data_IF_340486155189
#
_entry.id   IF_340486155189
#
_cell.length_a   1.000
_cell.length_b   1.000
_cell.length_c   1.000
_cell.angle_alpha   90.00
_cell.angle_beta   90.00
_cell.angle_gamma   90.00
#
_symmetry.space_group_name_H-M   'P 1'
#
loop_
_entity.id
_entity.type
_entity.pdbx_description
1 polymer ?
#
# COMPACT_ATOMS: atom_id res chain seq x y z
N UNK A 1 14.45 20.89 -29.21
CA UNK A 1 14.62 21.23 -27.72
C UNK A 1 15.83 21.57 -27.87
N UNK A 2 16.51 22.33 -26.66
CA UNK A 2 18.15 23.17 -26.38
C UNK A 2 19.00 22.15 -25.43
N UNK A 3 18.28 20.89 -25.22
CA UNK A 3 19.35 19.64 -24.78
C UNK A 3 19.13 18.60 -25.91
N UNK A 4 20.36 17.46 -25.48
CA UNK A 4 20.47 16.03 -26.43
C UNK A 4 19.09 14.89 -25.01
N UNK A 5 19.24 14.46 -26.18
CA UNK A 5 18.35 13.20 -25.49
C UNK A 5 18.93 12.51 -24.44
N UNK A 6 19.99 12.29 -24.49
CA UNK A 6 20.52 11.39 -22.92
C UNK A 6 20.67 12.80 -22.12
N UNK A 7 20.81 14.41 -22.43
CA UNK A 7 20.70 14.87 -20.70
C UNK A 7 19.94 15.33 -20.35
N UNK A 8 18.22 14.70 -21.02
CA UNK A 8 16.74 14.66 -20.48
C UNK A 8 16.89 13.27 -19.67
N UNK A 9 17.52 12.06 -20.13
CA UNK A 9 17.42 10.67 -19.42
C UNK A 9 18.36 11.08 -18.00
N UNK A 10 19.43 11.37 -17.99
CA UNK A 10 20.15 11.63 -16.99
C UNK A 10 19.31 12.26 -15.95
N UNK A 11 18.49 13.48 -16.62
CA UNK A 11 18.22 15.08 -15.71
C UNK A 11 17.19 13.78 -15.02
N UNK A 12 16.38 12.69 -15.33
CA UNK A 12 15.23 12.14 -15.40
C UNK A 12 15.83 11.13 -14.28
N UNK A 13 16.86 9.98 -14.60
CA UNK A 13 17.15 9.63 -13.84
C UNK A 13 17.72 10.31 -12.21
N UNK A 14 18.36 11.40 -12.17
CA UNK A 14 18.36 12.12 -10.98
C UNK A 14 17.27 12.66 -10.23
N UNK A 15 15.94 12.98 -10.91
CA UNK A 15 15.01 13.28 -10.30
C UNK A 15 14.33 11.93 -9.84
N UNK A 16 14.34 10.77 -10.46
CA UNK A 16 14.14 9.42 -10.06
C UNK A 16 14.57 9.08 -8.71
N UNK A 17 16.28 9.36 -8.65
CA UNK A 17 17.37 8.86 -7.60
C UNK A 17 16.58 9.50 -6.11
N UNK A 18 16.31 11.17 -6.63
CA UNK A 18 15.62 12.30 -5.34
C UNK A 18 14.13 12.10 -5.13
N UNK A 19 13.39 11.38 -5.82
CA UNK A 19 12.21 11.05 -5.21
C UNK A 19 12.24 9.51 -5.32
N UNK A 20 13.17 8.66 -5.43
CA UNK A 20 13.07 7.18 -4.79
C UNK A 20 13.40 7.47 -2.92
N UNK A 21 14.70 8.16 -2.57
CA UNK A 21 15.38 8.27 -1.42
C UNK A 21 14.17 9.52 -0.71
N UNK A 22 14.29 10.56 -0.92
CA UNK A 22 13.20 11.26 -0.55
C UNK A 22 11.66 10.75 0.01
N UNK A 23 10.54 9.56 -0.50
CA UNK A 23 9.85 9.48 -0.37
C UNK A 23 9.91 8.01 0.43
N UNK A 24 11.29 7.54 0.30
CA UNK A 24 11.46 6.01 0.97
C UNK A 24 11.94 6.43 2.55
N UNK A 25 12.82 7.62 3.00
CA UNK A 25 12.95 7.94 4.55
C UNK A 25 11.40 8.70 5.04
N UNK A 26 10.35 8.46 4.21
CA UNK A 26 9.48 9.58 5.28
C UNK A 26 9.42 8.33 6.07
N UNK A 27 8.68 6.91 5.16
CA UNK A 27 7.90 5.98 6.18
C UNK A 27 8.64 5.00 7.24
N UNK A 28 10.03 5.28 6.79
CA UNK A 28 10.90 4.72 7.91
C UNK A 28 11.42 5.75 8.92
N UNK A 29 11.38 6.79 8.99
CA UNK A 29 11.59 7.75 9.73
C UNK A 29 10.63 7.60 11.11
N UNK A 30 9.12 7.71 10.35
CA UNK A 30 8.15 7.87 11.02
C UNK A 30 7.95 6.77 12.23
N UNK A 31 8.51 5.00 11.21
CA UNK A 31 8.11 4.04 11.91
C UNK A 31 9.44 3.66 12.89
N UNK A 32 9.95 4.26 12.59
CA UNK A 32 11.62 4.05 13.54
C UNK A 32 11.02 4.98 14.89
N UNK A 33 10.64 6.40 14.79
CA UNK A 33 10.79 7.57 15.66
C UNK A 33 9.59 6.95 16.93
N UNK A 34 8.29 6.42 16.06
CA UNK A 34 7.57 5.65 16.60
C UNK A 34 7.48 4.53 17.71
N UNK A 35 8.71 3.63 17.37
CA UNK A 35 8.83 2.69 18.14
C UNK A 35 9.91 3.52 19.05
N UNK A 36 10.79 4.02 19.19
CA UNK A 36 11.60 4.63 20.03
C UNK A 36 10.99 5.61 20.90
N UNK A 37 9.67 6.45 20.76
CA UNK A 37 8.89 7.12 21.70
C UNK A 37 8.00 6.00 22.56
N UNK A 38 7.81 4.59 22.31
CA UNK A 38 7.11 3.83 22.71
C UNK A 38 8.32 3.06 23.66
N UNK A 39 9.66 2.89 23.00
CA UNK A 39 10.78 1.85 23.83
C UNK A 39 11.21 3.21 25.66
N UNK A 40 10.98 4.60 24.76
CA UNK A 40 11.20 5.79 26.10
C UNK A 40 10.81 5.46 26.98
N UNK A 41 9.46 5.49 26.64
CA UNK A 41 8.25 5.45 27.92
C UNK A 41 8.01 3.60 28.57
N UNK A 42 8.49 2.78 27.63
CA UNK A 42 8.55 1.58 28.54
C UNK A 42 9.90 1.30 29.49
N UNK A 43 10.77 2.11 28.48
CA UNK A 43 12.26 1.96 29.71
C UNK A 43 11.91 3.15 30.99
N UNK A 44 11.40 3.86 30.45
CA UNK A 44 10.72 4.91 31.88
C UNK A 44 9.53 4.09 32.90
N UNK A 45 8.95 3.13 32.42
CA UNK A 45 7.93 2.00 33.57
C UNK A 45 8.69 1.05 34.13
N UNK A 46 9.72 0.44 33.25
CA UNK A 46 10.60 -0.39 33.76
C UNK A 46 12.36 -0.53 33.23
N UNK A 47 13.23 0.42 33.87
CA UNK A 47 14.33 0.63 33.84
C UNK A 47 15.16 -0.62 34.16
N UNK A 48 14.60 -1.82 34.62
CA UNK A 48 15.33 -3.20 34.62
C UNK A 48 15.31 -3.92 33.28
N UNK A 49 14.50 -3.39 32.81
CA UNK A 49 14.63 -3.91 31.43
C UNK A 49 14.97 -3.40 30.02
N UNK A 50 15.74 -2.18 30.25
CA UNK A 50 16.41 -1.29 29.58
C UNK A 50 16.99 -1.62 28.14
N UNK A 51 18.27 -2.84 28.66
CA UNK A 51 18.80 -3.96 27.69
C UNK A 51 17.96 -4.36 26.84
N UNK A 52 17.26 -5.66 26.63
CA UNK A 52 16.30 -5.93 26.20
C UNK A 52 15.33 -5.36 25.77
N UNK A 53 14.69 -4.14 26.00
CA UNK A 53 13.98 -2.97 25.20
C UNK A 53 14.92 -2.40 23.75
N UNK A 54 15.90 -2.30 24.31
CA UNK A 54 16.91 -1.40 23.65
C UNK A 54 17.25 -2.29 22.63
N UNK A 55 17.38 -3.42 22.68
CA UNK A 55 17.84 -4.86 21.62
C UNK A 55 16.55 -4.46 20.66
N UNK A 56 15.36 -4.65 21.34
CA UNK A 56 14.11 -5.22 20.11
C UNK A 56 13.84 -4.38 19.84
N UNK A 57 14.07 -2.27 20.53
CA UNK A 57 13.85 -1.61 19.41
C UNK A 57 15.23 -1.36 18.37
N UNK A 58 16.04 -1.89 18.70
CA UNK A 58 17.11 -1.54 17.58
C UNK A 58 16.69 -2.62 16.62
N UNK A 59 15.98 -3.88 16.25
CA UNK A 59 15.77 -4.94 16.05
C UNK A 59 14.92 -4.55 14.44
N UNK A 60 13.48 -3.70 15.64
CA UNK A 60 12.81 -3.69 14.67
C UNK A 60 13.09 -2.58 14.08
N UNK A 61 13.42 -1.47 14.23
CA UNK A 61 13.96 -0.33 13.08
C UNK A 61 14.92 -0.92 11.98
N UNK A 62 15.73 -1.37 12.38
CA UNK A 62 16.61 -2.22 11.66
C UNK A 62 15.43 -2.74 10.19
N UNK A 63 14.24 -3.49 10.87
CA UNK A 63 13.64 -4.01 9.91
C UNK A 63 12.64 -2.82 9.42
N UNK A 64 12.31 -1.95 9.85
CA UNK A 64 11.42 -0.84 9.32
C UNK A 64 12.37 -0.15 8.10
N UNK A 65 13.91 0.06 8.50
CA UNK A 65 14.43 1.10 7.72
C UNK A 65 15.03 -0.09 6.71
N UNK A 66 14.78 -1.31 6.01
CA UNK A 66 15.02 -2.25 5.07
C UNK A 66 13.95 -1.51 3.97
N UNK A 67 13.42 -0.78 3.93
CA UNK A 67 12.23 0.32 2.56
C UNK A 67 13.02 1.16 2.27
N UNK A 68 13.82 2.27 3.58
CA UNK A 68 14.15 3.35 2.83
C UNK A 68 15.97 2.74 2.31
N UNK A 69 16.19 1.74 3.07
CA UNK A 69 17.52 1.19 2.30
C UNK A 69 17.71 0.67 0.65
N UNK A 70 16.16 0.20 0.44
CA UNK A 70 15.68 -0.25 -0.92
C UNK A 70 15.58 1.25 -1.63
N UNK A 71 14.93 1.90 -1.22
CA UNK A 71 15.27 3.33 -1.77
C UNK A 71 16.78 3.83 -2.32
N UNK A 72 17.31 3.63 -0.91
CA UNK A 72 18.83 4.13 -1.54
C UNK A 72 19.67 3.71 -2.03
N UNK A 73 19.49 2.79 -2.68
CA UNK A 73 20.11 1.37 -3.65
C UNK A 73 19.31 1.75 -4.72
N UNK A 74 17.99 1.99 -5.03
CA UNK A 74 17.84 2.50 -6.49
C UNK A 74 18.21 4.11 -6.54
N UNK A 75 17.91 4.45 -5.73
CA UNK A 75 18.69 6.19 -5.90
C UNK A 75 20.38 5.85 -6.38
N UNK A 76 21.37 5.12 -5.68
CA UNK A 76 22.47 5.06 -6.09
C UNK A 76 22.72 4.12 -7.19
N UNK A 77 21.70 3.38 -7.58
CA UNK A 77 21.65 3.19 -9.31
C UNK A 77 20.94 4.04 -10.05
N UNK A 78 20.44 4.74 -10.00
CA UNK A 78 19.67 5.79 -10.33
C UNK A 78 21.26 6.89 -10.65
N UNK A 79 21.40 7.25 -9.69
CA UNK A 79 22.86 8.51 -9.45
C UNK A 79 23.88 8.21 -10.43
N UNK A 80 24.53 6.62 -10.82
CA UNK A 80 25.68 6.48 -11.18
C UNK A 80 25.55 5.41 -12.63
N UNK A 81 24.10 5.58 -13.05
CA UNK A 81 23.50 4.54 -14.45
C UNK A 81 24.62 5.39 -15.62
N UNK A 82 25.31 4.45 -16.80
CA UNK A 82 25.46 5.02 -17.53
C UNK A 82 24.01 5.28 -18.48
N UNK A 83 23.62 6.25 -19.41
CA UNK A 83 22.41 6.85 -19.84
C UNK A 83 22.92 6.95 -21.21
N UNK A 84 24.16 6.73 -21.72
CA UNK A 84 24.35 6.58 -23.01
C UNK A 84 23.61 5.90 -23.72
N UNK A 85 23.36 6.87 -25.25
CA UNK A 85 22.91 6.58 -26.38
C UNK A 85 20.79 5.68 -25.40
N UNK A 86 20.62 6.06 -24.89
CA UNK A 86 19.12 5.71 -23.75
C UNK A 86 18.02 6.56 -24.91
N UNK A 87 17.11 5.86 -25.43
CA UNK A 87 16.27 6.38 -26.04
C UNK A 87 14.89 7.20 -25.04
N UNK A 88 14.80 8.24 -25.62
CA UNK A 88 13.90 9.18 -24.73
C UNK A 88 12.61 8.79 -23.93
N UNK A 89 12.25 7.31 -23.93
CA UNK A 89 11.57 6.89 -23.29
C UNK A 89 12.18 6.06 -21.92
N UNK A 90 12.94 5.79 -22.02
CA UNK A 90 13.72 5.63 -20.61
C UNK A 90 14.08 6.75 -19.32
N UNK A 91 13.88 8.05 -19.71
CA UNK A 91 14.15 9.35 -19.10
C UNK A 91 12.71 9.03 -18.25
N UNK A 92 11.14 8.64 -18.52
CA UNK A 92 10.05 8.11 -17.70
C UNK A 92 10.21 6.79 -17.01
N UNK A 93 10.98 6.08 -17.89
CA UNK A 93 11.19 4.62 -17.05
C UNK A 93 11.86 4.95 -15.50
N UNK A 94 12.87 5.83 -15.81
CA UNK A 94 14.11 6.20 -14.66
C UNK A 94 13.20 6.91 -13.87
N UNK A 95 12.74 8.36 -13.96
CA UNK A 95 11.65 8.76 -13.30
C UNK A 95 10.73 7.70 -12.34
N UNK A 96 10.05 7.16 -12.97
CA UNK A 96 8.95 5.83 -12.77
C UNK A 96 9.35 5.24 -11.79
N UNK A 97 10.68 4.32 -12.12
CA UNK A 97 11.41 3.22 -11.12
C UNK A 97 12.35 4.16 -9.67
N UNK A 98 12.01 5.41 -9.90
CA UNK A 98 12.59 6.13 -9.13
C UNK A 98 10.85 6.32 -7.54
N UNK A 99 10.09 6.93 -8.83
CA UNK A 99 8.68 7.19 -7.87
C UNK A 99 7.93 5.41 -7.27
N UNK A 100 8.11 4.35 -8.06
CA UNK A 100 7.58 3.27 -7.77
C UNK A 100 8.40 2.85 -6.52
N UNK A 101 9.43 2.97 -6.15
CA UNK A 101 10.57 2.46 -4.83
C UNK A 101 10.36 3.20 -3.79
N UNK A 102 9.70 4.83 -4.38
CA UNK A 102 9.89 5.53 -3.06
C UNK A 102 8.88 5.65 -2.29
N UNK A 103 7.68 5.82 -3.13
CA UNK A 103 6.29 5.89 -2.91
C UNK A 103 5.69 3.78 -1.81
N UNK A 104 6.29 3.19 -2.25
CA UNK A 104 5.92 1.88 -2.00
C UNK A 104 6.97 2.00 -0.44
N UNK A 105 7.78 2.65 0.08
CA UNK A 105 8.55 2.81 0.83
C UNK A 105 8.14 3.14 2.03
N UNK A 106 7.15 4.65 1.71
CA UNK A 106 6.50 5.36 2.64
C UNK A 106 5.44 4.47 3.75
N UNK A 107 4.88 3.64 3.32
CA UNK A 107 3.77 2.49 3.56
C UNK A 107 4.10 1.76 4.73
N UNK A 108 5.11 1.02 3.99
CA UNK A 108 6.26 -0.06 4.53
C UNK A 108 6.92 0.18 5.63
N UNK A 109 7.45 1.19 5.61
CA UNK A 109 8.64 1.82 6.80
C UNK A 109 7.95 2.04 8.03
N UNK A 110 6.25 3.07 7.56
CA UNK A 110 5.37 3.46 8.77
C UNK A 110 5.17 2.14 9.53
N UNK A 111 4.34 1.46 8.87
CA UNK A 111 3.76 0.21 9.03
C UNK A 111 4.55 -0.69 9.80
N UNK A 112 5.96 -0.99 9.56
CA UNK A 112 7.05 -1.63 10.36
C UNK A 112 6.97 -1.19 11.67
N UNK A 113 7.17 -0.10 12.06
CA UNK A 113 7.35 0.62 13.18
C UNK A 113 6.14 -0.18 14.28
N UNK A 114 4.92 0.10 13.72
CA UNK A 114 3.67 -0.40 14.89
C UNK A 114 4.17 -1.78 16.22
N UNK A 115 4.77 -2.56 15.00
CA UNK A 115 4.80 -3.99 15.87
C UNK A 115 5.99 -4.02 16.83
N UNK A 116 7.29 -3.14 16.14
CA UNK A 116 8.09 -2.90 17.32
C UNK A 116 8.35 -1.87 18.29
N UNK A 117 7.16 -0.91 18.17
CA UNK A 117 6.95 -0.19 19.55
C UNK A 117 6.14 -1.00 20.52
N UNK A 118 5.20 -1.80 19.94
CA UNK A 118 4.33 -2.52 20.70
C UNK A 118 4.91 -3.83 21.71
N UNK A 119 6.02 -3.97 20.64
CA UNK A 119 6.89 -5.06 21.31
C UNK A 119 8.12 -4.86 22.75
N UNK A 120 8.50 -3.55 22.66
CA UNK A 120 8.90 -2.83 23.69
C UNK A 120 7.95 -2.30 24.63
N UNK A 121 7.04 -1.78 24.48
CA UNK A 121 6.02 -2.17 25.58
C UNK A 121 5.48 -3.27 26.03
N UNK A 122 5.53 -4.32 25.65
CA UNK A 122 4.86 -5.55 25.98
C UNK A 122 6.08 -6.40 26.50
N UNK A 123 7.25 -6.32 26.56
CA UNK A 123 8.62 -6.46 27.20
C UNK A 123 8.62 -6.09 28.16
N UNK A 124 8.63 -4.51 28.50
CA UNK A 124 8.27 -3.69 29.91
C UNK A 124 7.09 -4.20 30.46
N UNK A 125 6.27 -4.44 30.17
CA UNK A 125 4.93 -4.71 30.66
C UNK A 125 4.70 -6.35 31.13
N UNK A 126 5.55 -7.30 30.58
CA UNK A 126 5.51 -8.92 30.34
C UNK A 126 7.22 -9.33 29.82
N UNK A 127 7.81 -8.65 30.67
CA UNK A 127 9.37 -9.64 30.57
C UNK A 127 9.64 -11.48 30.10
N UNK A 128 8.70 -12.25 30.49
CA UNK A 128 9.19 -13.59 30.33
C UNK A 128 8.47 -13.87 28.84
N UNK A 129 7.50 -13.12 28.35
CA UNK A 129 7.25 -13.37 26.94
C UNK A 129 8.23 -13.10 25.52
N UNK A 130 9.24 -12.12 26.03
CA UNK A 130 9.83 -11.14 25.23
C UNK A 130 10.39 -11.98 24.02
N UNK A 131 10.97 -13.36 23.81
CA UNK A 131 11.28 -14.00 22.84
C UNK A 131 9.87 -14.53 22.28
N UNK A 132 8.56 -14.22 22.62
CA UNK A 132 7.41 -14.49 21.77
C UNK A 132 7.16 -13.46 21.16
N UNK A 133 7.31 -11.92 21.84
CA UNK A 133 7.11 -10.72 21.15
C UNK A 133 7.93 -10.72 20.13
N UNK A 134 9.26 -10.72 20.51
CA UNK A 134 10.20 -10.31 18.88
C UNK A 134 9.76 -10.96 18.09
N UNK A 135 9.54 -12.65 17.76
CA UNK A 135 9.58 -12.95 16.99
C UNK A 135 8.46 -12.72 16.37
N UNK A 136 6.93 -12.29 17.21
CA UNK A 136 5.60 -11.66 16.28
C UNK A 136 6.19 -10.45 15.97
N UNK A 137 7.16 -9.45 16.31
CA UNK A 137 7.21 -8.60 15.86
C UNK A 137 7.99 -8.83 14.71
N UNK A 138 9.06 -9.79 14.66
CA UNK A 138 9.98 -9.53 13.10
C UNK A 138 8.56 -10.35 11.88
N UNK A 139 8.01 -11.30 12.47
CA UNK A 139 7.11 -11.66 11.62
C UNK A 139 5.90 -10.70 10.98
N UNK A 140 5.47 -9.41 12.11
CA UNK A 140 4.71 -8.56 11.35
C UNK A 140 5.31 -7.45 10.67
N UNK A 141 6.69 -6.97 11.13
CA UNK A 141 7.22 -6.20 10.20
C UNK A 141 7.22 -6.91 8.63
N UNK A 142 7.89 -8.24 8.62
CA UNK A 142 8.37 -8.75 7.16
C UNK A 142 7.09 -8.45 6.07
N UNK A 143 5.93 -8.93 7.05
CA UNK A 143 4.61 -9.06 6.46
C UNK A 143 4.38 -7.65 5.69
N UNK A 144 4.77 -6.62 6.69
CA UNK A 144 4.40 -4.90 6.02
C UNK A 144 5.63 -4.86 4.97
N UNK A 145 7.06 -4.86 4.69
CA UNK A 145 7.72 -4.95 4.18
C UNK A 145 7.37 -5.29 2.76
N UNK A 146 6.63 -6.48 2.23
CA UNK A 146 5.88 -6.94 1.09
C UNK A 146 5.98 -5.70 -0.18
N UNK A 147 5.13 -4.54 0.22
CA UNK A 147 4.69 -3.61 -0.91
C UNK A 147 5.59 -2.47 -0.74
N UNK A 148 6.88 -2.59 -0.31
CA UNK A 148 8.03 -2.46 -0.54
C UNK A 148 8.85 -3.28 -1.18
N UNK A 149 8.87 -4.31 -1.27
CA UNK A 149 9.38 -5.01 -2.35
C UNK A 149 8.66 -5.49 -3.55
N UNK A 150 7.11 -5.50 -3.88
CA UNK A 150 6.43 -5.45 -4.91
C UNK A 150 7.06 -3.97 -5.68
N UNK A 151 7.05 -2.59 -5.19
CA UNK A 151 8.17 -1.54 -5.67
C UNK A 151 9.05 -1.49 -6.36
N UNK A 152 9.99 -2.14 -5.40
CA UNK A 152 11.27 -2.66 -5.88
C UNK A 152 11.65 -3.32 -7.05
N UNK A 153 10.61 -4.73 -6.95
CA UNK A 153 10.88 -5.62 -7.94
C UNK A 153 10.00 -4.75 -9.71
N UNK A 154 8.91 -3.97 -9.56
CA UNK A 154 9.15 -2.84 -10.46
C UNK A 154 9.31 -2.08 -10.77
N UNK A 155 10.67 -1.18 -9.72
CA UNK A 155 11.47 -0.66 -10.26
C UNK A 155 12.63 -0.56 -10.72
N UNK A 156 13.18 -1.81 -10.72
CA UNK A 156 13.93 -2.89 -11.64
C UNK A 156 13.75 -3.37 -12.47
N UNK A 157 12.16 -3.63 -12.64
CA UNK A 157 12.28 -4.26 -13.88
C UNK A 157 12.38 -3.18 -14.95
N UNK A 158 11.34 -1.99 -14.71
CA UNK A 158 11.68 -0.25 -15.64
C UNK A 158 12.82 0.14 -15.55
N UNK A 159 13.90 -0.03 -14.81
CA UNK A 159 15.41 0.41 -15.18
C UNK A 159 15.81 -1.01 -16.44
N UNK A 160 15.97 -1.82 -15.78
CA UNK A 160 16.52 -2.64 -16.90
C UNK A 160 15.89 -3.61 -18.00
N UNK A 161 14.33 -3.28 -18.34
CA UNK A 161 13.93 -3.47 -19.58
C UNK A 161 14.42 -2.43 -20.63
N UNK A 162 14.67 -3.09 -21.52
CA UNK A 162 14.99 -2.49 -22.87
C UNK A 162 13.75 -1.90 -23.74
N UNK A 163 13.68 -0.75 -23.75
CA UNK A 163 12.55 0.27 -24.40
C UNK A 163 12.24 0.82 -25.70
N UNK A 164 13.49 0.06 -26.61
CA UNK A 164 14.04 0.51 -27.80
C UNK A 164 13.23 0.11 -28.75
N UNK A 165 12.20 -0.75 -28.61
CA UNK A 165 11.55 -1.06 -29.36
C UNK A 165 10.27 -0.80 -29.13
N UNK A 166 9.69 0.27 -27.90
CA UNK A 166 8.85 0.93 -27.80
C UNK A 166 8.01 2.84 -27.94
N UNK A 167 7.76 2.76 -28.78
CA UNK A 167 7.03 3.58 -29.23
C UNK A 167 7.37 4.93 -28.10
N UNK A 168 7.74 5.75 -27.69
CA UNK A 168 7.66 7.23 -26.97
C UNK A 168 6.03 7.86 -26.73
N UNK A 169 5.35 8.05 -27.44
CA UNK A 169 4.29 8.40 -27.66
C UNK A 169 3.60 6.76 -27.81
N UNK A 170 2.52 5.94 -27.31
CA UNK A 170 2.07 6.66 -25.73
C UNK A 170 3.17 6.41 -24.89
N UNK A 171 3.85 5.54 -25.14
CA UNK A 171 4.89 4.46 -23.88
C UNK A 171 5.03 5.23 -23.03
N UNK A 172 5.31 6.82 -22.78
CA UNK A 172 5.67 7.15 -21.92
C UNK A 172 5.13 7.31 -20.41
N UNK A 173 3.68 7.55 -20.94
CA UNK A 173 3.10 7.27 -20.19
C UNK A 173 2.28 5.92 -19.45
N UNK A 174 2.59 4.77 -19.97
CA UNK A 174 2.80 3.53 -19.36
C UNK A 174 3.62 3.05 -18.14
N UNK A 175 4.94 3.83 -18.91
CA UNK A 175 5.75 3.52 -17.88
C UNK A 175 5.49 4.65 -16.73
N UNK A 176 5.45 5.27 -17.01
CA UNK A 176 5.25 6.69 -15.32
C UNK A 176 3.73 5.95 -14.60
N UNK A 177 2.42 5.14 -15.84
CA UNK A 177 1.38 4.99 -14.74
C UNK A 177 1.67 3.69 -14.00
N UNK A 178 2.85 2.78 -14.45
CA UNK A 178 3.00 1.90 -13.97
C UNK A 178 3.91 1.78 -12.72
N UNK A 179 4.63 2.73 -12.48
CA UNK A 179 5.57 3.23 -11.11
C UNK A 179 4.57 3.97 -10.00
N UNK A 180 3.34 4.61 -10.94
CA UNK A 180 2.91 5.57 -10.16
C UNK A 180 1.93 4.08 -9.30
N UNK A 181 1.16 3.17 -10.34
CA UNK A 181 0.22 2.29 -9.72
C UNK A 181 0.94 1.59 -8.29
N UNK A 182 1.55 1.14 -9.20
CA UNK A 182 2.52 -0.01 -8.01
C UNK A 182 2.97 1.12 -6.63
N UNK A 183 3.70 1.94 -6.56
CA UNK A 183 3.79 3.18 -5.45
C UNK A 183 2.55 3.32 -4.77
N UNK A 184 2.08 3.52 -5.32
CA UNK A 184 1.03 4.45 -4.64
C UNK A 184 -0.23 3.33 -4.04
N UNK A 185 -0.48 2.27 -4.68
CA UNK A 185 -1.02 1.33 -3.75
C UNK A 185 -0.36 0.57 -2.80
N UNK A 186 0.69 0.33 -2.83
CA UNK A 186 1.76 -0.04 -1.77
C UNK A 186 1.84 1.01 -0.42
N UNK A 187 1.41 2.13 -0.27
CA UNK A 187 1.20 3.08 0.90
C UNK A 187 0.37 2.66 1.77
N UNK A 188 -1.12 2.20 1.12
CA UNK A 188 -1.89 1.58 1.91
C UNK A 188 -1.61 0.12 2.52
N UNK A 189 -1.37 -0.65 1.75
CA UNK A 189 -0.71 -2.15 2.41
C UNK A 189 0.21 -2.03 3.23
N UNK A 190 1.30 -1.30 3.67
CA UNK A 190 2.55 -0.89 4.11
C UNK A 190 1.73 -0.85 5.27
N UNK A 191 1.31 0.51 5.61
CA UNK A 191 1.17 0.83 6.80
C UNK A 191 -0.32 -0.05 7.60
N UNK A 192 -1.36 -0.64 6.75
CA UNK A 192 -2.39 -1.36 7.04
C UNK A 192 -1.96 -2.84 7.62
N UNK A 193 -1.00 -3.15 7.00
CA UNK A 193 -0.92 -4.48 7.23
C UNK A 193 0.23 -4.50 8.64
N UNK A 194 0.77 -3.44 9.04
CA UNK A 194 1.43 -3.06 10.35
C UNK A 194 0.92 -3.05 11.31
N UNK A 195 -0.49 -2.06 11.32
CA UNK A 195 -1.26 -2.02 12.35
C UNK A 195 -1.69 -3.17 13.14
N UNK A 196 -2.39 -4.35 12.33
CA UNK A 196 -2.51 -5.78 13.32
C UNK A 196 -1.36 -6.71 13.68
N UNK A 197 0.00 -5.98 13.29
CA UNK A 197 0.70 -6.84 13.89
C UNK A 197 1.19 -6.47 15.26
N UNK A 198 1.12 -4.47 15.22
CA UNK A 198 1.18 -4.13 16.78
C UNK A 198 0.46 -4.45 17.55
N UNK A 199 -1.10 -4.48 17.35
CA UNK A 199 -2.35 -4.97 18.43
C UNK A 199 -1.55 -6.37 18.34
N UNK A 200 -1.68 -7.47 18.00
CA UNK A 200 -1.32 -8.77 18.12
C UNK A 200 -0.10 -8.61 18.78
N UNK A 201 0.70 -7.80 18.52
CA UNK A 201 2.17 -7.80 20.12
C UNK A 201 1.95 -7.42 20.79
N UNK A 202 0.72 -6.49 21.53
CA UNK A 202 0.38 -6.28 22.29
C UNK A 202 -0.76 -7.14 23.20
N UNK A 203 -1.66 -7.69 22.27
CA UNK A 203 -2.47 -9.02 22.63
C UNK A 203 -1.28 -10.08 23.03
N UNK A 204 -0.78 -10.40 22.65
CA UNK A 204 0.36 -11.55 23.19
C UNK A 204 0.99 -11.25 24.39
N UNK A 205 1.30 -10.37 24.58
CA UNK A 205 2.01 -9.81 26.04
C UNK A 205 0.55 -9.35 26.92
N UNK A 206 -0.50 -9.43 26.93
CA UNK A 206 -1.83 -9.63 27.81
C UNK A 206 -1.94 -11.13 27.91
N UNK A 207 -2.06 -12.08 26.99
CA UNK A 207 -2.59 -13.10 26.72
C UNK A 207 -1.59 -14.30 26.11
N UNK A 208 -0.82 -14.55 26.38
CA UNK A 208 0.58 -15.39 26.04
C UNK A 208 -0.15 -16.48 25.45
N UNK A 209 -1.47 -17.19 26.19
CA UNK A 209 -1.66 -18.60 26.33
C UNK A 209 -2.68 -18.43 24.77
N UNK A 210 -2.67 -17.16 24.36
CA UNK A 210 -3.59 -17.26 22.75
C UNK A 210 -2.86 -16.70 21.41
N UNK A 211 -1.01 -16.89 21.95
CA UNK A 211 -0.86 -16.21 20.84
C UNK A 211 -0.54 -16.90 19.37
N UNK A 212 -0.90 -18.38 19.60
CA UNK A 212 -0.58 -18.59 18.24
C UNK A 212 -2.08 -17.99 17.75
N UNK A 213 -3.74 -18.45 18.04
CA UNK A 213 -4.89 -17.72 17.65
C UNK A 213 -4.55 -16.43 17.30
N UNK A 214 -3.53 -15.56 18.15
CA UNK A 214 -3.69 -14.23 17.65
C UNK A 214 -3.27 -13.91 16.88
N UNK A 215 -1.78 -14.42 16.26
CA UNK A 215 -0.76 -14.81 15.05
C UNK A 215 -1.75 -14.95 14.10
N UNK A 216 -2.25 -16.15 14.21
CA UNK A 216 -2.92 -16.58 12.54
C UNK A 216 -3.87 -15.87 12.29
N UNK A 217 -4.85 -15.00 13.51
CA UNK A 217 -5.62 -13.75 12.55
C UNK A 217 -5.04 -12.77 12.38
N UNK A 218 -3.78 -12.08 12.89
CA UNK A 218 -3.27 -11.29 12.47
C UNK A 218 -2.34 -11.19 11.05
N UNK A 219 -2.00 -12.75 10.87
CA UNK A 219 -1.56 -13.25 9.76
C UNK A 219 -2.58 -12.88 8.47
N UNK A 220 -3.84 -13.49 8.78
CA UNK A 220 -5.32 -13.49 7.43
C UNK A 220 -5.81 -12.39 7.50
N UNK A 221 -5.17 -11.24 8.38
CA UNK A 221 -5.46 -9.81 8.49
C UNK A 221 -5.12 -8.84 7.60
N UNK A 222 -3.71 -8.87 7.76
CA UNK A 222 -2.74 -8.76 6.93
C UNK A 222 -2.64 -9.01 5.32
N UNK A 223 -2.99 -10.19 5.40
CA UNK A 223 -3.06 -11.25 4.19
C UNK A 223 -3.72 -9.89 2.75
N UNK A 224 -5.44 -9.60 3.82
CA UNK A 224 -6.33 -9.07 3.07
C UNK A 224 -5.94 -7.88 3.10
N UNK A 225 -5.07 -6.97 3.92
CA UNK A 225 -4.80 -5.81 3.69
C UNK A 225 -3.59 -5.48 2.68
N UNK A 226 -3.20 -6.21 1.66
CA UNK A 226 -1.86 -6.45 1.10
C UNK A 226 -2.77 -6.60 -0.54
N UNK A 227 -3.80 -7.28 -0.75
CA UNK A 227 -4.14 -7.43 -2.15
C UNK A 227 -4.70 -6.23 -2.84
N UNK A 228 -4.64 -4.99 -2.40
CA UNK A 228 -5.07 -3.51 -2.56
C UNK A 228 -3.38 -3.44 -3.73
N UNK A 229 -2.23 -3.68 -3.11
CA UNK A 229 -1.18 -3.37 -3.51
C UNK A 229 -0.59 -4.31 -4.74
N UNK A 230 -1.27 -5.69 -4.19
CA UNK A 230 -1.27 -6.33 -5.50
C UNK A 230 -2.00 -6.17 -6.56
N UNK A 231 -3.05 -5.42 -6.76
CA UNK A 231 -3.47 -5.50 -7.48
C UNK A 231 -2.87 -3.84 -8.68
N UNK A 232 -2.47 -3.00 -7.85
CA UNK A 232 -1.34 -1.96 -8.39
C UNK A 232 -0.24 -2.63 -8.98
N UNK A 233 0.31 -3.60 -8.50
CA UNK A 233 1.50 -4.20 -9.07
C UNK A 233 0.83 -5.32 -10.69
N UNK A 234 -0.16 -5.69 -10.54
CA UNK A 234 -0.68 -6.41 -11.79
C UNK A 234 -1.02 -5.48 -12.67
N UNK A 235 -1.28 -3.92 -12.49
CA UNK A 235 -1.98 -3.07 -13.32
C UNK A 235 -0.30 -2.41 -13.92
N UNK A 236 0.12 -1.95 -12.86
CA UNK A 236 1.68 -2.00 -13.54
C UNK A 236 2.75 -2.93 -14.46
N UNK A 237 2.53 -4.21 -14.11
CA UNK A 237 3.11 -5.64 -15.24
C UNK A 237 2.11 -5.16 -16.49
N UNK A 238 0.56 -5.31 -16.80
CA UNK A 238 -0.11 -4.53 -17.77
C UNK A 238 0.15 -3.62 -18.72
N UNK A 239 0.47 -2.20 -18.19
CA UNK A 239 0.99 -1.19 -18.40
C UNK A 239 2.79 -1.93 -19.13
N UNK A 240 3.52 -2.36 -18.88
CA UNK A 240 4.81 -2.35 -18.74
C UNK A 240 4.88 -3.57 -20.17
N UNK A 241 4.07 -4.54 -20.24
CA UNK A 241 4.44 -5.55 -20.86
C UNK A 241 3.48 -5.04 -22.24
N UNK A 242 2.39 -4.71 -22.56
CA UNK A 242 1.35 -4.48 -23.39
C UNK A 242 2.75 -3.88 -24.71
N UNK A 243 1.80 -4.15 -25.78
CA UNK A 243 3.12 -4.11 -26.83
C UNK A 243 1.95 -2.73 -27.39
N UNK A 244 2.61 -1.06 -27.41
CA UNK A 244 2.16 0.01 -27.50
C UNK A 244 2.29 0.49 -29.09
N UNK A 245 3.00 -0.63 -29.85
CA UNK A 245 3.32 -0.31 -31.30
C UNK A 245 1.85 -0.20 -32.18
N UNK A 246 1.78 1.20 -33.00
CA UNK A 246 0.44 1.22 -33.69
C UNK A 246 -0.68 1.85 -33.16
N UNK A 247 -0.85 1.99 -31.57
CA UNK A 247 -1.47 2.52 -31.14
C UNK A 247 -1.35 4.17 -31.08
N UNK A 248 -2.69 4.32 -31.70
CA UNK A 248 -2.73 6.07 -31.74
C UNK A 248 -2.32 6.70 -30.34
N UNK A 249 -1.17 7.86 -30.64
CA UNK A 249 -0.93 8.70 -29.42
C UNK A 249 -1.64 9.29 -28.71
N UNK A 250 -2.55 9.72 -29.24
CA UNK A 250 -3.59 10.89 -29.03
C UNK A 250 -4.76 10.24 -29.11
N UNK A 251 -6.01 9.37 -28.06
CA UNK A 251 -5.68 9.85 -26.89
C UNK A 251 -5.09 8.77 -25.81
N UNK A 252 -4.53 7.62 -26.35
CA UNK A 252 -3.85 7.01 -25.94
C UNK A 252 -2.88 6.95 -24.12
N UNK A 253 -2.23 8.20 -24.50
CA UNK A 253 -0.91 8.11 -23.63
C UNK A 253 -1.84 8.91 -22.07
N UNK A 254 -2.62 9.51 -22.23
CA UNK A 254 -4.04 9.68 -21.16
C UNK A 254 -4.84 8.80 -20.40
N UNK A 255 -4.93 8.05 -21.08
CA UNK A 255 -5.52 6.58 -20.69
C UNK A 255 -4.51 5.33 -19.87
N UNK A 256 -3.27 5.50 -20.58
CA UNK A 256 -2.47 4.69 -19.94
C UNK A 256 -1.96 5.02 -18.12
N UNK A 257 -1.81 6.35 -18.47
CA UNK A 257 -1.60 7.35 -16.81
C UNK A 257 -2.49 7.18 -16.27
N UNK A 258 -3.83 7.26 -16.70
CA UNK A 258 -5.00 7.16 -15.79
C UNK A 258 -5.68 6.39 -15.43
N UNK A 259 -4.87 4.81 -16.19
CA UNK A 259 -5.58 3.37 -15.81
C UNK A 259 -4.39 3.48 -14.30
N UNK A 260 -3.51 3.77 -14.28
CA UNK A 260 -2.01 3.98 -13.26
C UNK A 260 -2.33 4.50 -12.16
N UNK A 261 -2.93 5.70 -12.39
CA UNK A 261 -3.29 6.61 -11.18
C UNK A 261 -5.09 5.77 -10.37
N UNK A 262 -5.44 4.90 -11.47
CA UNK A 262 -7.18 4.83 -11.19
C UNK A 262 -6.80 3.81 -9.85
N UNK A 263 -6.07 2.61 -10.37
CA UNK A 263 -5.93 1.63 -9.14
C UNK A 263 -4.83 2.31 -8.49
N UNK A 264 -3.91 2.96 -8.24
CA UNK A 264 -2.73 3.40 -7.78
C UNK A 264 -3.75 3.95 -5.99
N UNK A 265 -4.10 5.24 -6.63
CA UNK A 265 -4.83 5.82 -5.45
C UNK A 265 -5.83 5.51 -4.32
N UNK A 266 -6.79 4.87 -5.75
CA UNK A 266 -8.32 3.63 -4.88
C UNK A 266 -7.21 2.58 -3.86
N UNK A 267 -5.99 1.60 -4.05
CA UNK A 267 -5.79 1.15 -3.26
C UNK A 267 -5.61 1.32 -2.37
N UNK A 268 -5.15 2.97 -2.08
CA UNK A 268 -4.77 3.05 -0.63
C UNK A 268 -5.74 3.59 0.57
N UNK A 269 -6.89 3.70 0.38
CA UNK A 269 -8.14 3.27 1.01
C UNK A 269 -7.95 2.37 1.68
N UNK A 270 -8.30 1.12 0.85
CA UNK A 270 -8.58 -0.40 1.15
C UNK A 270 -7.49 -0.70 2.28
N UNK A 271 -6.30 -0.50 1.03
CA UNK A 271 -5.03 -1.21 2.36
C UNK A 271 -5.31 -0.59 4.12
N UNK A 272 -5.43 0.45 4.04
CA UNK A 272 -5.33 0.93 5.55
C UNK A 272 -6.66 0.62 6.07
N UNK A 273 -7.66 0.73 5.42
CA UNK A 273 -9.12 0.27 6.44
C UNK A 273 -9.04 -0.88 6.97
N UNK A 274 -8.47 -1.83 6.17
CA UNK A 274 -8.74 -3.59 6.05
C UNK A 274 -7.37 -3.64 7.26
N UNK A 275 -6.38 -2.68 7.46
CA UNK A 275 -5.59 -2.72 8.33
C UNK A 275 -6.21 -2.20 9.96
N UNK A 276 -6.91 -1.49 10.19
CA UNK A 276 -7.88 -1.20 11.14
C UNK A 276 -8.66 -2.24 11.44
N UNK A 277 -9.29 -2.75 11.05
CA UNK A 277 -10.36 -3.86 10.94
C UNK A 277 -9.54 -4.69 11.81
N UNK A 278 -8.36 -5.93 10.55
CA UNK A 278 -7.50 -6.38 11.49
C UNK A 278 -6.84 -6.05 12.60
N UNK A 279 -6.52 -4.68 12.88
CA UNK A 279 -6.04 -4.60 14.53
C UNK A 279 -7.19 -5.07 15.26
N UNK A 280 -8.34 -4.69 15.14
CA UNK A 280 -9.38 -4.51 15.75
C UNK A 280 -9.81 -5.75 16.20
N UNK A 281 -9.94 -6.84 15.59
CA UNK A 281 -9.68 -8.02 15.37
C UNK A 281 -8.96 -8.97 16.32
N UNK A 282 -7.54 -8.40 15.64
CA UNK A 282 -6.54 -8.94 17.05
C UNK A 282 -6.23 -8.31 18.47
N UNK A 283 -6.77 -7.36 18.71
CA UNK A 283 -7.28 -6.84 20.02
C UNK A 283 -8.56 -7.74 20.81
N UNK A 284 -9.41 -7.75 19.84
CA UNK A 284 -10.88 -8.42 20.05
C UNK A 284 -9.97 -9.94 20.66
N UNK A 285 -10.04 -10.79 19.75
CA UNK A 285 -8.95 -12.25 20.42
C UNK A 285 -8.31 -12.21 21.52
N UNK A 286 -7.03 -11.39 21.25
CA UNK A 286 -6.57 -11.24 22.77
C UNK A 286 -6.83 -10.83 23.84
N UNK A 287 -8.23 -10.40 23.71
CA UNK A 287 -9.46 -10.16 25.11
C UNK A 287 -9.95 -11.31 25.56
N UNK A 288 -10.98 -12.28 24.37
CA UNK A 288 -11.50 -13.15 24.05
C UNK A 288 -11.39 -14.23 23.17
N UNK A 289 -10.19 -15.19 23.14
CA UNK A 289 -9.90 -16.33 22.58
C UNK A 289 -10.44 -16.89 21.82
N UNK A 290 -12.00 -17.59 22.72
CA UNK A 290 -13.04 -17.91 22.19
C UNK A 290 -13.81 -17.45 21.32
N UNK A 291 -13.98 -16.41 21.33
CA UNK A 291 -14.56 -15.49 20.08
C UNK A 291 -13.76 -15.26 18.78
N UNK A 292 -12.51 -16.06 18.16
CA UNK A 292 -11.67 -16.43 17.21
C UNK A 292 -12.43 -16.42 16.16
N UNK A 293 -13.65 -17.45 15.71
CA UNK A 293 -13.88 -17.59 14.93
C UNK A 293 -14.95 -16.39 14.32
N UNK A 294 -16.26 -16.14 15.41
CA UNK A 294 -16.97 -15.36 14.81
C UNK A 294 -16.35 -13.65 14.91
N UNK A 295 -15.36 -13.40 15.03
CA UNK A 295 -14.33 -11.88 15.17
C UNK A 295 -13.51 -12.33 13.72
N UNK A 296 -12.92 -13.43 13.16
CA UNK A 296 -12.32 -13.69 11.65
C UNK A 296 -13.66 -13.20 11.12
N UNK A 297 -14.69 -14.23 11.06
CA UNK A 297 -15.52 -14.09 10.01
C UNK A 297 -15.80 -12.70 9.76
N UNK A 298 -16.27 -11.99 11.06
CA UNK A 298 -16.95 -10.46 10.65
C UNK A 298 -15.91 -9.92 10.36
N UNK A 299 -14.37 -10.10 10.75
CA UNK A 299 -13.37 -9.00 10.08
C UNK A 299 -13.02 -9.39 8.65
N UNK A 300 -13.67 -10.31 8.40
CA UNK A 300 -13.34 -10.83 6.34
C UNK A 300 -14.81 -10.26 5.75
N UNK A 301 -15.84 -10.10 6.41
CA UNK A 301 -16.97 -9.48 5.35
C UNK A 301 -16.69 -7.94 5.40
N UNK A 302 -16.36 -7.71 6.21
CA UNK A 302 -15.96 -6.21 6.60
C UNK A 302 -14.97 -5.49 5.43
N UNK A 303 -13.55 -6.36 6.02
CA UNK A 303 -12.48 -6.40 4.81
C UNK A 303 -12.94 -6.36 3.11
N UNK A 304 -13.82 -7.20 2.71
CA UNK A 304 -14.36 -7.59 1.53
C UNK A 304 -15.44 -6.16 1.16
N UNK A 305 -16.02 -6.04 1.83
CA UNK A 305 -16.66 -4.45 1.58
C UNK A 305 -15.78 -3.62 1.01
N UNK A 306 -14.71 -3.40 2.21
CA UNK A 306 -13.90 -2.08 2.16
C UNK A 306 -13.04 -1.86 0.43
N UNK A 307 -12.99 -3.45 0.36
CA UNK A 307 -11.97 -3.60 -0.97
C UNK A 307 -13.09 -3.55 -1.96
N UNK A 308 -14.04 -2.95 -2.19
CA UNK A 308 -14.94 -2.92 -3.07
C UNK A 308 -14.36 -1.65 -3.92
N UNK A 309 -13.74 -0.79 -3.48
CA UNK A 309 -13.16 0.57 -4.19
C UNK A 309 -11.99 0.59 -4.72
N UNK A 310 -11.09 -0.58 -4.88
CA UNK A 310 -10.15 -0.77 -5.20
C UNK A 310 -10.57 -1.53 -6.49
N UNK A 311 -11.44 -2.60 -6.12
CA UNK A 311 -11.92 -3.23 -7.67
C UNK A 311 -12.58 -2.31 -8.49
N UNK A 312 -13.36 -1.20 -8.14
CA UNK A 312 -14.13 -0.67 -9.03
C UNK A 312 -12.78 0.48 -9.75
N UNK A 313 -11.39 0.70 -8.97
CA UNK A 313 -10.19 1.59 -9.77
C UNK A 313 -9.46 0.62 -10.75
N UNK A 314 -9.50 -0.94 -9.80
CA UNK A 314 -9.06 -1.97 -11.32
C UNK A 314 -9.62 -1.94 -12.16
N UNK A 315 -11.24 -2.10 -12.24
CA UNK A 315 -11.83 -2.13 -13.33
C UNK A 315 -12.21 -0.89 -14.32
N UNK A 316 -12.01 -0.07 -13.64
CA UNK A 316 -11.17 1.31 -14.43
C UNK A 316 -10.42 1.31 -15.18
N UNK A 317 -9.56 0.71 -14.37
CA UNK A 317 -7.88 0.38 -15.26
C UNK A 317 -7.95 -0.61 -16.26
N UNK A 318 -8.64 -1.91 -16.10
CA UNK A 318 -9.00 -2.51 -17.06
C UNK A 318 -9.80 -1.69 -18.44
N UNK A 319 -10.57 -1.55 -18.25
CA UNK A 319 -11.80 -0.38 -19.30
C UNK A 319 -10.50 0.40 -20.12
N UNK A 320 -9.49 0.91 -19.43
CA UNK A 320 -8.59 2.38 -19.32
C UNK A 320 -7.61 1.50 -21.08
N UNK A 321 -7.29 0.67 -20.32
CA UNK A 321 -6.22 -0.28 -21.06
C UNK A 321 -6.92 -1.09 -22.26
N UNK A 322 -8.05 -1.29 -22.34
CA UNK A 322 -8.30 -2.71 -23.07
C UNK A 322 -9.38 -1.84 -24.03
N UNK A 323 -9.87 -1.26 -23.90
CA UNK A 323 -10.99 -0.13 -24.99
C UNK A 323 -9.96 0.64 -26.23
N UNK A 324 -10.31 0.17 -27.34
CA UNK A 324 -9.50 0.72 -27.95
C UNK A 324 -10.10 1.82 -28.60
N UNK A 325 -9.37 2.91 -28.54
CA UNK A 325 -9.53 3.91 -28.76
C UNK A 325 -9.39 4.50 -30.29
N UNK A 326 -9.87 5.06 -31.33
CA UNK A 326 -9.08 5.83 -32.39
C UNK A 326 -8.65 7.20 -32.08
N UNK A 327 -8.03 7.15 -33.23
CA UNK A 327 -6.99 8.51 -33.14
C UNK A 327 -7.82 10.15 -33.36
N UNK A 328 -7.74 10.78 -32.35
CA UNK A 328 -8.03 12.00 -31.90
C UNK A 328 -7.62 12.98 -31.20
N UNK A 329 -7.65 13.95 -32.23
CA UNK A 329 -6.75 15.48 -31.65
C UNK A 329 -7.38 16.16 -30.31
N UNK A 330 -8.30 15.80 -30.51
CA UNK A 330 -9.30 16.80 -29.56
C UNK A 330 -9.11 16.44 -28.08
N UNK A 331 -8.97 17.86 -27.64
CA UNK A 331 -8.47 18.20 -26.32
C UNK A 331 -9.47 17.35 -25.35
N UNK A 332 -10.76 17.03 -25.18
CA UNK A 332 -11.69 16.29 -24.76
C UNK A 332 -11.33 14.44 -24.57
N UNK A 333 -11.01 14.00 -26.00
CA UNK A 333 -10.54 12.85 -26.01
C UNK A 333 -9.65 12.04 -25.41
N UNK A 334 -8.48 13.11 -24.75
CA UNK A 334 -8.16 12.73 -23.73
C UNK A 334 -7.60 13.53 -22.87
N UNK A 335 -8.58 14.75 -22.52
CA UNK A 335 -8.39 14.83 -21.00
C UNK A 335 -9.89 13.12 -20.27
N UNK A 336 -10.67 13.50 -21.17
CA UNK A 336 -11.56 12.26 -20.70
C UNK A 336 -11.17 11.07 -19.67
N UNK A 337 -10.39 10.29 -20.45
CA UNK A 337 -9.61 8.77 -19.86
C UNK A 337 -8.94 8.99 -18.80
N UNK A 338 -8.35 10.40 -18.74
CA UNK A 338 -7.63 10.29 -17.94
C UNK A 338 -8.31 11.25 -16.30
N UNK A 339 -9.17 12.43 -16.79
CA UNK A 339 -9.96 12.58 -15.57
C UNK A 339 -10.91 11.63 -15.14
N UNK A 340 -10.75 10.52 -15.90
CA UNK A 340 -12.01 9.20 -14.98
C UNK A 340 -11.05 8.47 -14.63
N UNK A 341 -9.77 7.65 -14.83
CA UNK A 341 -8.54 7.56 -13.77
C UNK A 341 -8.18 8.11 -12.88
N UNK A 342 -8.21 9.46 -12.50
CA UNK A 342 -7.99 10.36 -11.51
C UNK A 342 -9.51 10.35 -10.61
N UNK A 343 -10.47 10.50 -10.99
CA UNK A 343 -11.91 10.53 -10.38
C UNK A 343 -11.89 9.41 -9.61
N UNK A 344 -11.78 8.08 -9.94
CA UNK A 344 -12.05 6.57 -9.07
C UNK A 344 -10.87 6.72 -8.80
N UNK A 345 -9.83 6.99 -8.84
CA UNK A 345 -8.51 6.88 -8.20
C UNK A 345 -9.00 7.45 -6.86
N UNK A 346 -8.90 8.78 -7.07
CA UNK A 346 -8.95 9.44 -5.22
C UNK A 346 -10.72 9.13 -4.97
N UNK A 347 -11.12 8.85 -5.77
CA UNK A 347 -13.06 8.35 -4.95
C UNK A 347 -12.86 6.78 -4.47
N UNK A 348 -11.77 6.24 -4.31
CA UNK A 348 -11.97 4.95 -4.09
C UNK A 348 -11.49 5.07 -2.57
N UNK A 349 -10.19 6.26 -2.25
CA UNK A 349 -9.86 6.62 -0.96
C UNK A 349 -10.43 5.97 0.38
N UNK A 350 -11.93 7.45 0.18
CA UNK A 350 -12.59 7.84 1.24
C UNK A 350 -13.52 6.29 2.03
N UNK A 351 -13.70 5.83 0.94
CA UNK A 351 -14.52 4.56 1.05
C UNK A 351 -13.85 3.82 1.49
N UNK A 352 -12.78 3.47 1.25
CA UNK A 352 -12.06 2.13 1.88
C UNK A 352 -11.72 2.67 3.31
N UNK A 353 -11.61 3.44 3.35
CA UNK A 353 -10.77 3.72 4.99
C UNK A 353 -12.33 3.87 5.83
N UNK A 354 -13.10 4.25 5.01
CA UNK A 354 -14.81 4.77 6.32
C UNK A 354 -14.89 3.30 6.22
N UNK A 355 -15.33 2.37 5.11
CA UNK A 355 -15.66 1.03 5.17
C UNK A 355 -14.82 0.28 6.60
N UNK A 356 -13.82 0.16 6.30
CA UNK A 356 -12.74 -0.33 7.29
C UNK A 356 -13.03 -0.01 8.38
N UNK A 357 -13.12 1.50 9.10
CA UNK A 357 -13.27 1.87 10.23
C UNK A 357 -14.93 1.45 10.64
N UNK A 358 -16.06 1.16 10.36
CA UNK A 358 -17.06 0.74 10.50
C UNK A 358 -17.01 -0.99 10.54
N UNK A 359 -16.50 -1.72 10.39
CA UNK A 359 -15.73 -3.32 10.44
C UNK A 359 -14.93 -2.79 11.19
N UNK A 360 -13.82 -2.16 11.53
CA UNK A 360 -12.97 -2.22 13.28
C UNK A 360 -13.91 -1.76 14.25
N UNK A 361 -14.54 -1.17 14.11
CA UNK A 361 -15.63 -1.08 15.54
C UNK A 361 -16.06 -2.11 15.48
N UNK A 362 -17.35 -2.50 14.25
CA UNK A 362 -18.04 -3.93 14.77
C UNK A 362 -17.46 -5.07 14.98
N UNK A 363 -16.36 -5.45 15.16
CA UNK A 363 -15.41 -6.59 15.12
C UNK A 363 -14.82 -6.74 16.56
N UNK A 364 -14.55 -4.89 17.14
CA UNK A 364 -14.30 -4.97 18.38
C UNK A 364 -15.08 -5.30 19.32
N UNK A 365 -16.32 -4.87 18.65
CA UNK A 365 -17.64 -5.75 19.60
C UNK A 365 -18.14 -6.42 19.71
N UNK A 366 -18.10 -7.40 18.60
CA UNK A 366 -18.04 -8.71 18.71
C UNK A 366 -17.10 -9.66 19.37
N UNK A 367 -16.48 -9.04 19.42
CA UNK A 367 -15.57 -9.93 20.80
C UNK A 367 -16.02 -9.72 21.72
N UNK A 368 -16.50 -9.32 22.48
CA UNK A 368 -16.96 -8.94 23.85
C UNK A 368 -18.19 -9.03 23.71
N UNK A 369 -19.76 -9.40 23.03
CA UNK A 369 -20.65 -10.14 22.93
C UNK A 369 -21.49 -10.80 21.94
N UNK A 370 -20.65 -11.57 20.92
CA UNK A 370 -21.29 -11.78 19.61
C UNK A 370 -22.54 -12.78 19.90
N UNK A 371 -22.95 -13.27 21.06
CA UNK A 371 -23.62 -14.50 21.04
C UNK A 371 -25.19 -13.66 21.46
N UNK A 372 -25.09 -12.18 22.11
CA UNK A 372 -26.76 -11.69 21.41
C UNK A 372 -26.77 -10.39 20.51
N UNK A 373 -25.42 -10.15 19.80
CA UNK A 373 -25.64 -8.95 19.15
C UNK A 373 -25.20 -9.27 17.94
N UNK A 374 -24.52 -10.26 17.31
CA UNK A 374 -23.37 -10.26 16.61
C UNK A 374 -23.82 -9.58 14.98
N UNK A 375 -25.19 -10.62 14.58
CA UNK A 375 -26.27 -10.39 13.80
C UNK A 375 -26.53 -9.07 13.26
N UNK A 376 -27.04 -8.44 14.72
CA UNK A 376 -27.73 -7.14 14.51
C UNK A 376 -26.27 -6.41 14.13
N UNK A 377 -24.95 -6.79 14.68
CA UNK A 377 -23.71 -5.58 14.65
C UNK A 377 -23.45 -5.45 13.30
N UNK A 378 -23.51 -6.83 12.45
CA UNK A 378 -22.60 -7.07 11.23
C UNK A 378 -23.81 -6.66 9.96
N UNK A 379 -25.59 -6.32 10.37
CA UNK A 379 -26.09 -5.59 9.60
C UNK A 379 -25.97 -4.19 10.25
N UNK A 380 -25.64 -3.16 11.38
CA UNK A 380 -25.53 -2.55 11.35
C UNK A 380 -24.33 -1.53 10.58
N UNK A 381 -23.36 -2.23 10.56
CA UNK A 381 -21.94 -2.63 9.84
C UNK A 381 -22.27 -2.48 8.50
N UNK A 382 -23.30 -3.44 7.87
CA UNK A 382 -22.87 -3.19 6.23
C UNK A 382 -23.94 -2.03 5.57
N UNK A 383 -24.51 -1.67 6.52
CA UNK A 383 -25.49 -0.37 6.53
C UNK A 383 -24.78 0.94 6.22
N UNK A 384 -23.81 0.78 7.48
CA UNK A 384 -23.22 1.75 7.02
C UNK A 384 -22.21 1.99 6.13
N UNK A 385 -21.64 0.52 6.12
CA UNK A 385 -20.35 0.55 4.89
C UNK A 385 -21.03 1.34 3.64
N UNK A 386 -22.76 0.49 3.07
CA UNK A 386 -23.29 0.57 2.25
C UNK A 386 -23.81 2.04 1.97
N UNK A 387 -24.01 2.94 3.10
CA UNK A 387 -23.64 4.23 2.71
C UNK A 387 -22.68 5.07 2.76
N UNK A 388 -21.18 4.33 3.06
CA UNK A 388 -19.87 5.25 2.80
C UNK A 388 -19.21 4.34 1.83
N UNK A 389 -19.96 4.06 1.08
CA UNK A 389 -19.47 3.12 -0.20
C UNK A 389 -20.28 4.63 -1.50
N UNK A 390 -21.79 5.15 -1.16
CA UNK A 390 -22.25 5.86 -2.19
C UNK A 390 -21.63 6.95 -2.63
N UNK A 391 -20.41 7.59 -2.57
CA UNK A 391 -19.46 8.36 -2.86
C UNK A 391 -18.53 7.81 -3.76
N UNK A 392 -17.77 6.82 -3.46
CA UNK A 392 -17.20 5.49 -4.04
C UNK A 392 -18.16 5.46 -5.81
N UNK A 393 -19.23 4.92 -5.00
CA UNK A 393 -20.17 4.75 -6.45
C UNK A 393 -20.34 6.16 -7.46
N UNK A 394 -20.82 7.08 -6.91
CA UNK A 394 -20.38 8.36 -7.82
C UNK A 394 -19.30 8.61 -8.28
N UNK A 395 -17.97 8.33 -8.07
CA UNK A 395 -16.76 8.41 -8.70
C UNK A 395 -17.15 7.24 -9.71
N UNK A 396 -17.56 6.12 -9.30
CA UNK A 396 -17.40 4.97 -10.54
C UNK A 396 -18.54 5.79 -11.54
N UNK A 397 -19.23 6.10 -11.10
CA UNK A 397 -20.45 6.44 -12.21
C UNK A 397 -19.77 7.54 -13.25
N UNK A 398 -19.62 8.75 -12.18
CA UNK A 398 -18.63 10.08 -13.38
C UNK A 398 -17.30 9.33 -14.03
N UNK A 399 -16.46 8.39 -14.17
CA UNK A 399 -15.62 7.48 -14.94
C UNK A 399 -16.15 6.93 -15.81
N UNK A 400 -17.26 6.12 -15.23
CA UNK A 400 -18.03 5.65 -16.90
C UNK A 400 -18.57 6.90 -17.74
N UNK A 401 -19.30 7.54 -17.10
CA UNK A 401 -19.39 8.99 -17.78
C UNK A 401 -18.81 9.13 -18.68
N UNK A 402 -17.33 9.68 -18.54
CA UNK A 402 -16.34 10.51 -19.05
C UNK A 402 -16.02 9.29 -20.11
N UNK A 403 -16.24 8.00 -19.50
CA UNK A 403 -15.12 6.80 -20.82
C UNK A 403 -16.20 6.78 -21.87
N UNK A 404 -17.73 6.72 -21.73
CA UNK A 404 -18.84 6.15 -22.43
C UNK A 404 -19.55 6.55 -23.04
N UNK A 405 -20.17 8.19 -22.39
CA UNK A 405 -21.29 8.97 -23.11
C UNK A 405 -20.55 10.53 -23.73
N UNK A 406 -19.13 10.70 -22.92
CA UNK A 406 -18.49 11.84 -23.27
C UNK A 406 -17.47 11.70 -24.27
#
# INVERSE_FOLDING_TARGET
>A
MPFSTETWVQAAAFLGAGFSVGFGAIGAALGEGYAAGNASRAIGKNPAMSGPILKNMLIGQAVAESAGIFALVIAMLLAFMDCSEAPMIEAWSLLASGLAMGLSAIGSGAGGGFPAAEACVGIADNPPTQGALTTNMLIGSAVSQTPAIFGMVVAFMLMFIDWSTQPLWPGWAAVLGAGLSVGLAAIGSGVGSGMPAGSATAGMARQPAAATTIRTNMLIGSAVSQTPAIFGMVVAFMLMFVDWNGVPAWPTWAALLGAGLSTGLSAIGPGIGNGFTAQEASAGIARVPEASGPVTTTMLIGQTVAQSTVIYGFLVSLILLFIPREASDTMVAWVAPLSAGICMGFGGIGPGVGEGLAAAYTVNRIARNYEEVGVLLTRVMLVGQAVSESTGIYSLIVSLLLLFVI
#
